data_IF_060374324499
#
_entry.id   IF_060374324499
#
_cell.length_a   1.000
_cell.length_b   1.000
_cell.length_c   1.000
_cell.angle_alpha   90.00
_cell.angle_beta   90.00
_cell.angle_gamma   90.00
#
_symmetry.space_group_name_H-M   'P 1'
#
loop_
_entity.id
_entity.type
_entity.pdbx_description
1 polymer ?
#
# COMPACT_ATOMS: atom_id res chain seq x y z
N UNK A 1 20.98 -3.08 3.14
CA UNK A 1 21.32 -2.59 4.07
C UNK A 1 20.60 -2.27 5.47
N UNK A 2 20.93 -2.95 6.35
CA UNK A 2 20.04 -3.12 7.54
C UNK A 2 19.25 -1.52 7.94
N UNK A 3 17.98 -1.37 8.56
CA UNK A 3 16.82 -0.48 8.75
C UNK A 3 17.46 0.14 9.68
N UNK A 4 18.53 -0.40 10.64
CA UNK A 4 18.99 0.03 11.81
C UNK A 4 19.85 0.73 11.94
N UNK A 5 20.59 1.03 10.85
CA UNK A 5 21.45 1.81 10.60
C UNK A 5 20.64 3.38 10.76
N UNK A 6 19.53 3.74 10.26
CA UNK A 6 19.18 4.74 9.78
C UNK A 6 18.88 5.48 11.32
N UNK A 7 18.23 4.21 12.11
CA UNK A 7 17.46 4.69 13.04
C UNK A 7 18.52 5.36 13.99
N UNK A 8 20.01 4.52 14.24
CA UNK A 8 21.46 5.22 14.98
C UNK A 8 21.29 6.86 14.21
N UNK A 9 21.69 6.80 12.87
CA UNK A 9 22.26 8.13 12.40
C UNK A 9 20.97 8.99 13.00
N UNK A 10 19.93 8.82 12.83
CA UNK A 10 18.83 9.92 13.24
C UNK A 10 18.90 9.95 15.16
N UNK A 11 19.22 9.19 16.11
CA UNK A 11 18.88 9.51 17.12
C UNK A 11 20.71 10.08 17.49
N UNK A 12 21.67 9.83 16.82
CA UNK A 12 23.44 10.84 16.30
C UNK A 12 22.96 12.11 16.35
N UNK A 13 21.81 12.50 14.96
CA UNK A 13 21.64 13.61 14.82
C UNK A 13 20.80 14.72 15.58
N UNK A 14 19.62 14.09 16.43
CA UNK A 14 19.04 14.73 17.19
C UNK A 14 19.83 14.52 18.83
N UNK A 15 20.86 14.09 18.75
CA UNK A 15 21.66 14.42 20.37
C UNK A 15 22.86 15.10 19.96
N UNK A 16 23.04 15.67 18.29
CA UNK A 16 24.06 16.79 18.46
C UNK A 16 22.74 17.87 18.41
N UNK A 17 21.75 17.87 17.69
CA UNK A 17 21.04 19.43 18.09
C UNK A 17 20.68 19.64 19.36
N UNK A 18 20.27 18.41 20.16
CA UNK A 18 19.93 18.53 21.63
C UNK A 18 21.59 19.40 22.37
N UNK A 19 22.49 18.67 22.00
CA UNK A 19 23.74 19.38 22.71
C UNK A 19 24.17 20.73 22.81
N UNK A 20 23.50 21.01 21.18
CA UNK A 20 23.67 22.62 20.19
C UNK A 20 22.72 23.49 20.97
N UNK A 21 21.54 22.78 21.29
CA UNK A 21 20.13 23.67 22.19
C UNK A 21 20.90 24.07 23.11
N UNK A 22 21.77 23.36 24.39
CA UNK A 22 21.63 23.10 25.38
C UNK A 22 23.50 24.00 25.54
N UNK A 23 24.42 23.49 24.97
CA UNK A 23 25.16 24.58 24.46
C UNK A 23 25.09 26.22 24.73
N UNK A 24 23.65 26.36 23.53
CA UNK A 24 22.95 27.91 23.43
C UNK A 24 22.68 28.47 24.51
N UNK A 25 22.07 27.63 25.26
CA UNK A 25 21.20 28.20 26.13
C UNK A 25 22.26 29.15 27.34
N UNK A 26 23.29 28.09 27.60
CA UNK A 26 24.51 28.26 28.89
C UNK A 26 25.59 29.39 27.95
N UNK A 27 25.48 29.82 27.05
CA UNK A 27 26.33 30.67 26.18
C UNK A 27 25.38 31.67 25.35
N UNK A 28 24.56 32.99 25.99
CA UNK A 28 23.67 33.42 25.25
C UNK A 28 24.53 34.31 24.75
N UNK A 29 24.82 34.38 23.23
CA UNK A 29 25.07 35.11 22.49
C UNK A 29 24.31 35.51 21.82
N UNK A 30 24.34 36.31 20.42
CA UNK A 30 23.30 36.78 19.09
C UNK A 30 23.20 35.89 18.08
N UNK A 31 24.20 34.95 18.26
CA UNK A 31 24.28 33.78 17.03
C UNK A 31 23.30 32.63 17.83
N UNK A 32 23.42 32.25 19.08
CA UNK A 32 23.23 31.34 19.97
C UNK A 32 21.66 31.39 20.14
N UNK A 33 21.28 32.51 19.78
CA UNK A 33 20.01 32.86 20.08
C UNK A 33 19.14 32.59 18.71
N UNK A 34 20.03 33.41 17.75
CA UNK A 34 19.53 32.88 16.62
C UNK A 34 19.40 31.10 15.91
N UNK A 35 20.44 30.44 16.40
CA UNK A 35 20.62 29.23 16.36
C UNK A 35 19.14 28.34 17.06
N UNK A 36 18.80 28.72 17.95
CA UNK A 36 17.96 28.25 18.88
C UNK A 36 16.52 28.43 17.85
N UNK A 37 16.07 29.86 18.06
CA UNK A 37 14.83 29.94 17.16
C UNK A 37 14.82 29.09 16.26
N UNK A 38 16.10 29.63 14.78
CA UNK A 38 15.78 28.30 13.66
C UNK A 38 15.37 27.36 13.59
N UNK A 39 16.57 26.83 14.90
CA UNK A 39 16.31 25.02 15.05
C UNK A 39 14.76 24.95 15.37
N UNK A 40 14.39 25.63 16.83
CA UNK A 40 12.62 25.31 17.07
C UNK A 40 12.05 25.28 15.68
N UNK A 41 12.18 26.53 14.85
CA UNK A 41 11.35 26.75 14.19
C UNK A 41 10.95 25.63 13.29
N UNK A 42 12.31 25.10 12.64
CA UNK A 42 12.12 23.97 11.85
C UNK A 42 11.50 22.69 12.59
N UNK A 43 12.29 22.35 13.57
CA UNK A 43 11.44 20.65 14.19
C UNK A 43 9.73 21.21 14.34
N UNK A 44 9.49 22.71 14.63
CA UNK A 44 8.13 22.77 14.94
C UNK A 44 7.38 22.64 13.78
N UNK A 45 8.27 23.19 12.56
CA UNK A 45 7.58 22.91 11.25
C UNK A 45 7.21 21.40 10.31
N UNK A 46 8.26 20.76 11.20
CA UNK A 46 8.76 19.27 10.71
C UNK A 46 7.56 18.30 11.73
N UNK A 47 7.22 18.61 13.19
CA UNK A 47 6.34 18.09 13.59
C UNK A 47 5.05 18.34 13.21
N UNK A 48 4.46 19.35 12.81
CA UNK A 48 2.98 19.81 12.30
C UNK A 48 3.06 18.90 10.62
N UNK A 49 4.40 19.01 9.96
CA UNK A 49 3.95 18.72 8.93
C UNK A 49 3.75 16.50 8.91
N UNK A 50 4.29 16.20 9.99
CA UNK A 50 4.39 14.46 10.43
C UNK A 50 2.92 14.89 11.06
N UNK A 51 2.72 15.33 12.13
CA UNK A 51 1.42 15.21 12.14
C UNK A 51 0.46 15.27 11.17
N UNK A 52 0.09 16.12 10.20
CA UNK A 52 -0.56 16.14 9.34
C UNK A 52 -0.58 15.09 8.53
N UNK A 53 0.72 14.27 8.41
CA UNK A 53 0.43 13.12 7.30
C UNK A 53 -0.05 11.90 7.85
N UNK A 54 -0.08 11.82 9.69
CA UNK A 54 -0.59 10.72 9.92
C UNK A 54 -1.88 10.58 10.34
N UNK A 55 -2.64 12.24 10.20
CA UNK A 55 -3.93 12.16 10.45
C UNK A 55 -4.45 12.18 9.01
N UNK A 56 -3.33 12.13 7.88
CA UNK A 56 -4.09 12.17 6.70
C UNK A 56 -4.20 10.38 6.49
N UNK A 57 -3.24 9.95 7.04
CA UNK A 57 -3.17 8.45 7.12
C UNK A 57 -4.21 7.91 7.82
N UNK A 58 -4.61 8.07 9.00
CA UNK A 58 -5.76 7.66 10.09
C UNK A 58 -7.15 7.89 9.09
N UNK A 59 -7.44 9.29 8.45
CA UNK A 59 -8.52 9.58 8.08
C UNK A 59 -8.79 8.54 6.64
N UNK A 60 -7.61 8.28 6.01
CA UNK A 60 -8.01 7.06 5.26
C UNK A 60 -8.17 5.55 5.38
N UNK A 61 -7.37 5.57 6.18
CA UNK A 61 -7.38 4.06 6.96
C UNK A 61 -9.17 3.97 7.59
N UNK A 62 -9.65 5.57 8.20
CA UNK A 62 -10.82 5.08 9.07
C UNK A 62 -11.93 5.05 7.72
N UNK A 63 -12.15 5.01 6.36
CA UNK A 63 -12.94 5.09 5.59
C UNK A 63 -13.79 3.32 5.66
N UNK A 64 -15.47 3.87 5.42
CA UNK A 64 -15.95 2.09 5.54
C UNK A 64 -15.23 1.81 3.88
N UNK A 65 -15.36 0.23 4.40
CA UNK A 65 -15.14 -0.73 3.22
C UNK A 65 -16.15 -0.66 2.17
N UNK A 66 -16.01 -0.46 0.83
CA UNK A 66 -17.25 -0.47 -0.26
C UNK A 66 -17.56 -2.19 -0.66
N UNK A 67 -18.63 -2.49 -0.28
CA UNK A 67 -18.59 -3.79 -0.88
C UNK A 67 -19.24 -3.51 -2.33
N UNK A 68 -18.98 -5.09 -3.11
CA UNK A 68 -19.70 -5.66 -4.28
C UNK A 68 -18.38 -4.98 -4.96
N UNK A 69 -17.01 -5.10 -4.83
CA UNK A 69 -16.30 -4.67 -5.94
C UNK A 69 -15.85 -5.67 -6.91
N UNK A 70 -15.78 -5.40 -7.96
CA UNK A 70 -15.67 -6.30 -9.64
C UNK A 70 -13.84 -6.57 -8.91
N UNK A 71 -13.20 -5.83 -8.76
CA UNK A 71 -11.77 -6.56 -8.30
C UNK A 71 -11.25 -5.66 -7.31
N UNK A 72 -10.55 -6.70 -6.22
CA UNK A 72 -9.77 -6.20 -5.38
C UNK A 72 -8.11 -6.45 -5.26
N UNK A 73 -7.36 -5.04 -5.50
CA UNK A 73 -5.85 -5.32 -5.63
C UNK A 73 -5.36 -5.64 -3.80
N UNK A 74 -4.23 -6.66 -4.29
CA UNK A 74 -4.01 -7.15 -2.36
C UNK A 74 -2.44 -6.76 -3.21
N UNK A 75 -2.29 -5.73 -1.70
CA UNK A 75 -0.34 -5.37 -1.84
C UNK A 75 0.24 -6.44 -1.42
N UNK A 76 1.29 -6.90 -1.66
CA UNK A 76 2.09 -8.00 -1.35
C UNK A 76 2.70 -7.20 -0.01
N UNK A 77 3.45 -7.95 0.81
CA UNK A 77 4.63 -7.86 1.87
C UNK A 77 4.85 -9.52 2.25
N UNK A 78 6.27 -9.31 2.78
CA UNK A 78 6.84 -9.88 3.41
C UNK A 78 6.75 -11.29 3.59
N UNK A 79 7.45 -12.55 2.94
CA UNK A 79 7.18 -13.79 3.12
C UNK A 79 8.08 -14.11 4.41
N UNK A 80 8.21 -14.52 5.28
CA UNK A 80 9.30 -14.98 5.64
C UNK A 80 9.96 -16.07 5.61
N UNK A 81 11.56 -16.67 5.84
CA UNK A 81 11.63 -18.01 5.38
C UNK A 81 11.18 -19.44 5.38
N UNK A 82 10.21 -19.10 6.23
CA UNK A 82 9.56 -20.74 6.32
C UNK A 82 8.26 -20.48 5.73
N UNK A 83 8.05 -20.05 4.33
CA UNK A 83 7.33 -19.61 3.95
C UNK A 83 5.76 -19.02 3.89
N UNK A 84 5.74 -18.66 4.97
CA UNK A 84 4.42 -18.03 5.50
C UNK A 84 4.66 -16.89 5.48
N UNK A 85 3.27 -16.26 5.60
CA UNK A 85 3.28 -14.59 5.88
C UNK A 85 3.64 -14.41 7.03
N UNK A 86 4.44 -12.92 6.91
CA UNK A 86 4.91 -12.01 7.98
C UNK A 86 3.22 -11.76 8.89
N UNK A 87 3.02 -10.95 9.67
CA UNK A 87 2.20 -10.52 10.91
C UNK A 87 1.47 -9.60 10.25
N UNK A 88 1.77 -8.50 9.48
CA UNK A 88 1.46 -7.34 8.70
C UNK A 88 0.84 -8.35 7.49
N UNK A 89 1.43 -8.96 7.10
CA UNK A 89 0.98 -9.75 5.79
C UNK A 89 -0.64 -10.62 5.70
N UNK A 90 -0.15 -11.44 7.07
CA UNK A 90 -1.00 -12.23 7.31
C UNK A 90 -2.79 -11.55 8.10
N UNK A 91 -2.49 -10.16 8.31
CA UNK A 91 -3.90 -9.36 8.88
C UNK A 91 -4.06 -8.97 7.58
N UNK A 92 -3.48 -8.68 6.69
CA UNK A 92 -4.06 -8.33 5.49
C UNK A 92 -4.81 -9.13 4.67
N UNK A 93 -4.32 -10.49 4.53
CA UNK A 93 -4.71 -11.85 4.19
C UNK A 93 -6.34 -12.15 4.73
N UNK A 94 -5.92 -11.77 6.23
CA UNK A 94 -7.47 -12.26 7.20
C UNK A 94 -8.23 -11.43 6.38
N UNK A 95 -7.96 -9.78 5.99
CA UNK A 95 -9.17 -8.73 6.22
C UNK A 95 -9.47 -9.74 4.10
N UNK A 96 -8.70 -9.80 3.57
CA UNK A 96 -9.10 -10.58 1.95
C UNK A 96 -9.93 -11.50 2.42
N UNK A 97 -10.21 -12.82 3.57
CA UNK A 97 -11.06 -13.85 3.86
C UNK A 97 -12.02 -13.49 4.09
N UNK A 98 -12.41 -12.23 5.11
CA UNK A 98 -13.43 -11.17 5.49
C UNK A 98 -14.23 -11.18 4.33
N UNK A 99 -13.62 -10.27 3.26
CA UNK A 99 -14.33 -9.48 2.47
C UNK A 99 -14.58 -10.47 1.74
N UNK A 100 -13.98 -11.61 1.14
CA UNK A 100 -14.44 -12.82 0.22
C UNK A 100 -15.86 -13.30 0.64
N UNK A 101 -15.95 -13.85 2.13
CA UNK A 101 -17.14 -14.31 2.21
C UNK A 101 -18.15 -13.84 2.06
N UNK A 102 -18.46 -11.97 2.07
CA UNK A 102 -19.68 -11.42 1.67
C UNK A 102 -19.66 -10.97 0.44
N UNK A 103 -18.66 -11.22 -0.57
CA UNK A 103 -18.19 -10.66 -2.09
C UNK A 103 -17.43 -11.55 -2.79
N UNK A 104 -18.75 -12.59 -3.18
CA UNK A 104 -18.03 -14.14 -3.70
C UNK A 104 -17.76 -14.04 -5.58
N UNK A 105 -18.35 -12.67 -5.64
CA UNK A 105 -17.99 -12.64 -7.12
C UNK A 105 -16.41 -11.59 -7.40
N UNK A 106 -16.11 -10.90 -6.89
CA UNK A 106 -14.44 -10.67 -6.34
C UNK A 106 -14.07 -11.25 -7.11
N UNK A 107 -12.49 -10.41 -7.68
CA UNK A 107 -11.83 -10.90 -8.25
C UNK A 107 -11.04 -10.34 -7.34
N UNK A 108 -9.62 -10.99 -6.64
CA UNK A 108 -8.53 -10.60 -5.83
C UNK A 108 -7.13 -10.61 -6.68
N UNK A 109 -6.84 -9.69 -7.07
CA UNK A 109 -5.50 -9.41 -7.69
C UNK A 109 -4.29 -9.46 -6.49
N UNK A 110 -3.29 -10.20 -6.60
CA UNK A 110 -2.17 -10.69 -5.39
C UNK A 110 -1.28 -10.16 -5.98
N UNK A 111 -0.48 -8.87 -5.71
CA UNK A 111 0.61 -8.26 -6.75
C UNK A 111 1.36 -8.65 -5.27
N UNK A 112 2.74 -8.86 -5.72
CA UNK A 112 3.79 -9.02 -5.49
C UNK A 112 5.26 -9.80 -5.84
N UNK A 113 6.10 -9.11 -5.88
CA UNK A 113 7.29 -10.25 -6.63
C UNK A 113 8.10 -10.93 -5.78
N UNK A 114 9.31 -11.30 -5.43
CA UNK A 114 10.35 -12.46 -4.98
C UNK A 114 11.05 -11.34 -4.03
N UNK A 115 11.08 -11.45 -2.97
CA UNK A 115 12.49 -10.17 -1.85
C UNK A 115 13.44 -10.92 -2.23
N UNK A 116 14.61 -10.51 -1.92
CA UNK A 116 15.98 -11.15 -2.07
C UNK A 116 16.16 -12.25 -1.41
N UNK A 117 15.90 -12.17 -0.14
CA UNK A 117 15.63 -13.20 1.19
C UNK A 117 14.47 -14.22 1.32
N UNK A 118 13.78 -13.81 0.18
CA UNK A 118 12.34 -14.53 0.43
C UNK A 118 12.14 -16.24 -0.61
N UNK A 119 11.50 -16.78 0.36
CA UNK A 119 11.81 -18.72 -0.41
C UNK A 119 11.00 -18.30 -1.87
N UNK A 120 9.60 -17.78 -1.96
CA UNK A 120 8.99 -17.23 -3.03
C UNK A 120 8.54 -16.47 -3.47
N UNK A 121 8.01 -15.70 -4.67
CA UNK A 121 7.15 -14.42 -4.59
C UNK A 121 6.62 -14.17 -3.25
N UNK A 122 6.00 -12.97 -3.28
CA UNK A 122 4.88 -12.45 -2.35
C UNK A 122 3.37 -12.82 -3.01
N UNK A 123 2.87 -13.13 -3.97
CA UNK A 123 2.00 -12.90 -4.63
C UNK A 123 1.69 -14.54 -4.48
N UNK A 124 2.60 -15.55 -4.96
CA UNK A 124 2.28 -17.10 -4.55
C UNK A 124 2.17 -17.41 -3.18
N UNK A 125 2.87 -16.46 -2.27
CA UNK A 125 2.47 -17.16 -0.79
C UNK A 125 1.41 -16.46 0.16
N UNK A 126 0.58 -15.60 -0.50
CA UNK A 126 -0.50 -14.84 -0.56
C UNK A 126 -1.81 -16.03 -1.28
N UNK A 127 -1.83 -16.38 -2.52
CA UNK A 127 -2.30 -17.13 -3.05
C UNK A 127 -2.18 -18.59 -2.24
N UNK A 128 -1.32 -19.19 -1.86
CA UNK A 128 -1.28 -20.15 -1.10
C UNK A 128 -2.49 -20.31 0.42
N UNK A 129 -1.80 -19.18 1.33
CA UNK A 129 -2.54 -18.95 2.54
C UNK A 129 -3.97 -18.61 2.35
N UNK A 130 -4.50 -17.76 0.60
CA UNK A 130 -5.85 -18.09 0.88
C UNK A 130 -6.61 -18.99 0.28
N UNK A 131 -5.90 -19.18 -0.37
CA UNK A 131 -6.59 -21.35 -0.80
C UNK A 131 -6.81 -22.14 0.04
N UNK A 132 -6.07 -22.28 1.35
CA UNK A 132 -5.84 -22.67 2.46
C UNK A 132 -7.09 -22.31 3.51
N UNK A 133 -7.14 -20.79 3.61
CA UNK A 133 -8.26 -20.45 4.27
C UNK A 133 -9.80 -20.34 3.04
N UNK A 134 -9.85 -21.29 2.17
CA UNK A 134 -11.10 -21.32 1.64
C UNK A 134 -11.29 -20.36 0.79
N UNK A 135 -10.50 -19.30 0.14
CA UNK A 135 -11.43 -18.42 -0.84
C UNK A 135 -10.58 -19.43 -2.10
N UNK A 136 -12.10 -18.95 -3.41
CA UNK A 136 -11.83 -19.61 -4.39
C UNK A 136 -10.40 -19.49 -5.09
N UNK A 137 -9.89 -20.60 -5.36
CA UNK A 137 -8.95 -20.32 -6.56
C UNK A 137 -9.06 -19.60 -8.12
N UNK A 138 -10.48 -19.76 -8.62
CA UNK A 138 -10.79 -19.03 -9.51
C UNK A 138 -11.09 -17.89 -9.66
N UNK A 139 -10.84 -17.30 -8.29
CA UNK A 139 -11.29 -15.86 -8.11
C UNK A 139 -9.73 -15.02 -7.64
N UNK A 140 -8.87 -15.50 -7.87
CA UNK A 140 -7.34 -15.35 -7.55
C UNK A 140 -6.09 -14.93 -8.44
N UNK A 141 -5.89 -13.87 -9.22
CA UNK A 141 -5.05 -13.40 -10.07
C UNK A 141 -3.60 -13.34 -9.26
N UNK A 142 -2.75 -13.62 -10.19
CA UNK A 142 -0.86 -13.72 -9.44
C UNK A 142 -0.50 -12.65 -10.42
N UNK A 143 0.11 -11.38 -9.62
CA UNK A 143 1.05 -10.78 -10.34
C UNK A 143 2.15 -10.88 -9.48
N UNK A 144 3.52 -11.42 -10.34
CA UNK A 144 4.32 -11.93 -9.76
C UNK A 144 6.14 -10.80 -10.33
N UNK A 145 5.84 -9.71 -11.06
CA UNK A 145 6.67 -8.91 -11.11
C UNK A 145 7.21 -7.88 -10.47
N UNK A 146 6.96 -7.36 -9.85
CA UNK A 146 6.33 -6.00 -8.98
C UNK A 146 7.51 -5.78 -7.97
N UNK A 147 8.32 -5.05 -7.88
CA UNK A 147 9.17 -4.82 -6.76
C UNK A 147 8.90 -3.52 -5.79
N UNK A 148 7.79 -3.01 -6.05
CA UNK A 148 7.68 -2.05 -5.36
C UNK A 148 5.77 -1.55 -5.58
N UNK A 149 5.45 -0.69 -4.41
CA UNK A 149 4.23 -0.40 -4.53
C UNK A 149 3.77 0.37 -5.94
N UNK A 150 4.30 0.96 -6.32
CA UNK A 150 4.19 1.92 -8.26
C UNK A 150 3.90 0.55 -9.13
N UNK A 151 4.81 -0.74 -8.78
CA UNK A 151 5.04 -1.85 -9.73
C UNK A 151 3.90 -2.64 -9.80
N UNK A 152 3.26 -2.54 -8.49
CA UNK A 152 2.04 -3.78 -8.05
C UNK A 152 1.09 -2.99 -8.66
N UNK A 153 0.68 -1.71 -8.46
CA UNK A 153 -0.64 -0.84 -8.77
C UNK A 153 -0.52 -1.24 -10.32
N UNK A 154 0.45 -0.77 -10.61
CA UNK A 154 0.70 -0.87 -12.33
C UNK A 154 0.14 -2.49 -13.01
N UNK A 155 1.53 -2.80 -12.55
CA UNK A 155 0.80 -4.22 -13.25
C UNK A 155 -0.37 -4.79 -12.93
N UNK A 156 -1.12 -4.58 -11.93
CA UNK A 156 -2.04 -5.29 -11.50
C UNK A 156 -3.26 -4.57 -12.51
N UNK A 157 -3.30 -3.17 -13.02
CA UNK A 157 -4.11 -2.55 -14.23
C UNK A 157 -3.86 -3.28 -14.74
N UNK A 158 -3.14 -3.57 -15.25
CA UNK A 158 -2.85 -4.16 -16.52
C UNK A 158 -3.56 -5.75 -16.95
N UNK A 159 -2.97 -6.94 -16.00
CA UNK A 159 -3.52 -7.93 -15.37
C UNK A 159 -5.35 -8.21 -15.30
N UNK A 160 -5.90 -6.85 -14.33
CA UNK A 160 -7.38 -6.81 -14.68
C UNK A 160 -7.81 -6.08 -15.96
N UNK A 161 -7.06 -5.69 -16.59
CA UNK A 161 -7.63 -4.68 -17.94
C UNK A 161 -7.63 -6.35 -19.24
N UNK A 162 -6.28 -6.89 -19.00
CA UNK A 162 -6.36 -8.39 -19.60
C UNK A 162 -7.31 -9.31 -19.50
N UNK A 163 -7.56 -9.84 -18.06
CA UNK A 163 -8.61 -10.74 -17.65
C UNK A 163 -10.29 -9.90 -18.07
N UNK A 164 -9.95 -8.72 -18.15
CA UNK A 164 -11.52 -8.34 -18.73
C UNK A 164 -11.98 -8.78 -19.82
N UNK A 165 -10.44 -8.26 -20.70
CA UNK A 165 -10.61 -8.91 -22.55
C UNK A 165 -10.85 -10.09 -22.64
N UNK A 166 -10.05 -11.02 -21.61
CA UNK A 166 -10.01 -12.79 -21.94
C UNK A 166 -11.31 -12.90 -21.79
N UNK A 167 -12.15 -12.67 -20.24
CA UNK A 167 -13.76 -13.07 -20.00
C UNK A 167 -15.12 -12.44 -21.33
N UNK A 168 -14.49 -11.52 -22.08
CA UNK A 168 -15.36 -10.68 -23.36
C UNK A 168 -15.08 -11.83 -24.26
N UNK A 169 -13.59 -12.26 -24.61
CA UNK A 169 -13.65 -12.85 -25.71
C UNK A 169 -14.09 -14.12 -25.62
N UNK A 170 -14.49 -14.73 -24.11
CA UNK A 170 -14.95 -16.11 -24.07
C UNK A 170 -16.36 -15.76 -24.46
N UNK A 171 -17.23 -14.79 -23.62
CA UNK A 171 -18.32 -14.61 -24.48
C UNK A 171 -18.78 -14.67 -25.01
N UNK A 172 -18.28 -13.86 -26.54
CA UNK A 172 -18.19 -13.65 -27.90
C UNK A 172 -18.24 -14.85 -28.71
N UNK A 173 -17.27 -16.09 -28.17
CA UNK A 173 -16.88 -16.77 -28.71
C UNK A 173 -17.97 -18.10 -28.58
N UNK A 174 -18.56 -17.61 -27.72
CA UNK A 174 -19.93 -19.11 -27.05
C UNK A 174 -21.32 -18.86 -28.01
N UNK A 175 -21.67 -17.48 -28.48
CA UNK A 175 -22.32 -16.88 -29.40
C UNK A 175 -21.98 -16.98 -30.64
N UNK A 176 -22.21 -18.52 -31.36
CA UNK A 176 -21.84 -18.94 -32.56
C UNK A 176 -22.19 -17.97 -33.89
N UNK A 177 -21.58 -17.93 -35.04
CA UNK A 177 -21.11 -17.44 -36.20
C UNK A 177 -22.35 -16.93 -36.72
N UNK A 178 -23.90 -16.86 -35.97
CA UNK A 178 -25.04 -16.31 -36.49
C UNK A 178 -25.42 -14.56 -35.67
N UNK A 179 -25.03 -14.66 -34.59
CA UNK A 179 -24.58 -13.03 -33.70
C UNK A 179 -24.34 -12.19 -34.63
N UNK A 180 -25.24 -11.19 -34.58
CA UNK A 180 -25.28 -10.23 -35.46
C UNK A 180 -24.41 -8.84 -34.47
N UNK A 181 -23.69 -8.19 -34.89
CA UNK A 181 -22.89 -7.20 -33.72
C UNK A 181 -23.47 -6.71 -32.64
N UNK A 182 -22.98 -8.11 -31.64
CA UNK A 182 -23.74 -7.60 -30.70
C UNK A 182 -22.90 -5.84 -29.73
N UNK A 183 -24.31 -5.18 -30.18
CA UNK A 183 -24.01 -3.70 -29.39
C UNK A 183 -23.16 -3.84 -27.73
N UNK A 184 -22.03 -3.57 -27.96
CA UNK A 184 -21.22 -3.39 -27.01
C UNK A 184 -22.05 -2.65 -25.68
N UNK A 185 -22.51 -2.85 -24.95
CA UNK A 185 -23.13 -1.92 -23.79
C UNK A 185 -22.38 -1.17 -23.42
N UNK A 186 -22.51 -0.08 -23.48
CA UNK A 186 -21.44 0.57 -22.64
C UNK A 186 -21.05 -0.43 -21.22
N UNK A 187 -20.07 -0.80 -21.05
CA UNK A 187 -19.49 -1.43 -19.73
C UNK A 187 -19.38 -0.56 -18.76
N UNK A 188 -19.81 -0.84 -17.56
CA UNK A 188 -19.55 0.16 -16.57
C UNK A 188 -18.16 -0.11 -16.10
N UNK A 189 -17.91 1.21 -15.95
CA UNK A 189 -16.49 1.06 -15.40
C UNK A 189 -15.99 0.18 -13.82
N UNK A 190 -15.69 -0.84 -14.00
CA UNK A 190 -15.34 -1.71 -12.87
C UNK A 190 -14.98 -1.02 -11.47
N UNK A 191 -15.20 -1.25 -10.85
CA UNK A 191 -15.32 -0.95 -9.10
C UNK A 191 -13.91 -1.54 -8.80
N UNK A 192 -12.92 -1.08 -8.61
CA UNK A 192 -11.57 -1.64 -7.93
C UNK A 192 -11.23 -1.44 -6.76
N UNK A 193 -10.72 -2.12 -5.70
CA UNK A 193 -10.23 -1.89 -4.41
C UNK A 193 -8.97 -1.81 -4.21
N UNK A 194 -8.58 -1.32 -3.65
CA UNK A 194 -6.95 -1.29 -2.77
C UNK A 194 -6.83 -1.94 -1.55
N UNK A 195 -6.35 -2.70 -1.36
CA UNK A 195 -6.28 -3.89 0.16
C UNK A 195 -5.19 -3.51 0.49
N UNK A 196 -4.47 -2.93 1.94
CA UNK A 196 -3.89 -2.85 1.95
C UNK A 196 -3.66 -2.67 3.49
N UNK A 197 -2.41 -2.70 4.65
CA UNK A 197 -2.38 -2.26 5.50
C UNK A 197 -2.73 -0.62 6.39
N UNK A 198 -3.52 -0.53 6.86
CA UNK A 198 -3.76 0.91 6.92
C UNK A 198 -2.71 2.30 7.69
N UNK A 199 -1.75 2.04 7.95
CA UNK A 199 -0.58 2.89 7.48
C UNK A 199 0.22 3.02 6.39
N UNK A 200 -0.43 2.10 5.51
CA UNK A 200 -0.18 1.96 3.70
C UNK A 200 -1.25 2.52 2.91
N UNK A 201 -2.52 2.43 3.11
CA UNK A 201 -3.30 2.31 2.36
C UNK A 201 -3.27 4.35 1.79
N UNK A 202 -3.20 5.69 2.38
CA UNK A 202 -3.01 6.76 2.22
C UNK A 202 -2.06 6.74 1.12
N UNK A 203 -0.92 6.10 0.68
CA UNK A 203 0.06 6.02 -0.31
C UNK A 203 0.12 5.56 -1.40
N UNK A 204 -0.81 4.51 -0.69
CA UNK A 204 -1.53 3.33 -2.23
C UNK A 204 -2.26 3.46 -2.91
N UNK A 205 -3.35 4.60 -2.15
CA UNK A 205 -4.56 5.47 -2.83
C UNK A 205 -4.02 6.45 -3.84
N UNK A 206 -2.68 7.30 -3.20
CA UNK A 206 -2.21 8.46 -4.07
C UNK A 206 -1.34 7.80 -5.40
N UNK A 207 -1.04 7.17 -5.46
CA UNK A 207 -0.01 5.95 -6.44
C UNK A 207 -1.25 5.80 -7.17
N UNK A 208 -2.31 4.89 -6.78
CA UNK A 208 -3.93 4.76 -7.49
C UNK A 208 -3.95 5.66 -8.66
N UNK A 209 -4.44 7.08 -7.86
CA UNK A 209 -5.03 8.29 -8.63
C UNK A 209 -3.84 8.47 -9.90
N UNK A 210 -2.36 8.34 -9.84
CA UNK A 210 -1.54 8.56 -11.05
C UNK A 210 -1.60 7.30 -12.15
N UNK A 211 -1.90 6.36 -11.73
CA UNK A 211 -2.35 5.14 -12.32
C UNK A 211 -3.67 5.54 -13.21
N UNK A 212 -4.25 6.12 -13.11
CA UNK A 212 -5.68 6.86 -13.63
C UNK A 212 -6.68 5.94 -13.71
N UNK A 213 -6.54 5.06 -12.62
CA UNK A 213 -7.99 4.33 -12.40
C UNK A 213 -9.02 5.64 -12.20
N UNK A 214 -10.18 4.34 -12.82
CA UNK A 214 -11.63 5.48 -12.82
C UNK A 214 -12.36 5.41 -11.53
N UNK A 215 -12.30 4.47 -11.04
CA UNK A 215 -13.33 4.24 -9.82
C UNK A 215 -12.42 3.30 -9.09
N UNK A 216 -12.17 3.47 -7.60
CA UNK A 216 -11.37 2.91 -6.47
C UNK A 216 -11.51 3.52 -5.47
N UNK A 217 -11.47 2.16 -4.74
CA UNK A 217 -11.67 1.85 -3.16
C UNK A 217 -10.78 1.47 -1.94
N UNK A 218 -10.41 2.17 -1.38
CA UNK A 218 -9.34 1.65 -0.36
C UNK A 218 -10.15 0.73 0.72
N UNK A 219 -9.32 -0.51 1.13
CA UNK A 219 -9.58 -0.72 1.77
C UNK A 219 -8.54 -1.90 2.92
N UNK A 220 -9.21 -0.86 3.98
CA UNK A 220 -8.24 -1.44 5.49
C UNK A 220 -7.79 -1.97 6.22
N UNK A 221 -6.71 -2.97 6.24
CA UNK A 221 -6.20 -3.84 7.15
C UNK A 221 -5.53 -3.25 8.15
N UNK A 222 -6.04 -3.64 9.41
CA UNK A 222 -5.90 -3.20 11.03
C UNK A 222 -4.61 -3.81 10.79
N UNK A 223 -3.35 -2.80 11.33
CA UNK A 223 -2.41 -3.92 12.19
C UNK A 223 -1.99 -3.69 13.30
N UNK A 224 -1.20 -4.23 13.72
CA UNK A 224 -0.68 -4.27 15.24
C UNK A 224 -0.15 -3.10 15.63
N UNK A 225 -0.42 -2.19 17.07
CA UNK A 225 -0.29 -0.83 17.11
C UNK A 225 1.05 -0.91 17.45
N UNK A 226 1.97 -1.89 17.22
CA UNK A 226 3.50 -1.75 18.37
C UNK A 226 3.94 -1.69 16.87
N UNK A 227 3.75 -2.80 15.61
CA UNK A 227 3.98 -2.41 14.01
C UNK A 227 3.77 -0.94 13.53
N UNK A 228 2.57 -0.81 14.11
CA UNK A 228 1.88 1.15 13.36
C UNK A 228 2.85 1.60 13.47
N UNK A 229 3.13 1.95 15.12
CA UNK A 229 4.09 2.99 14.75
C UNK A 229 5.46 2.92 14.36
N UNK A 230 5.84 2.07 14.41
CA UNK A 230 7.46 1.37 13.48
C UNK A 230 6.74 2.34 12.05
N UNK A 231 5.87 1.40 11.40
CA UNK A 231 5.57 1.56 9.76
C UNK A 231 5.00 3.00 9.27
N UNK A 232 4.55 3.86 10.26
CA UNK A 232 3.97 4.87 9.59
C UNK A 232 4.98 5.70 9.95
N UNK A 233 5.92 6.11 10.76
CA UNK A 233 6.50 6.81 10.71
C UNK A 233 7.93 6.64 9.21
N UNK A 234 8.22 5.21 8.92
CA UNK A 234 8.42 4.99 7.62
C UNK A 234 7.47 5.39 6.41
N UNK A 235 6.32 5.43 6.65
CA UNK A 235 5.43 5.96 5.37
C UNK A 235 5.34 7.14 5.10
N UNK A 236 5.59 8.24 6.53
CA UNK A 236 5.74 9.38 6.28
C UNK A 236 6.67 10.04 5.65
N UNK A 237 8.43 9.22 5.99
CA UNK A 237 9.03 9.41 4.67
C UNK A 237 8.68 9.59 3.38
N UNK A 238 8.08 7.74 3.41
CA UNK A 238 7.90 7.35 1.54
C UNK A 238 6.78 8.63 0.95
N UNK A 239 5.86 9.11 1.71
CA UNK A 239 4.98 10.03 1.08
C UNK A 239 5.66 10.73 0.82
N UNK A 240 6.15 11.61 1.66
CA UNK A 240 7.23 12.48 1.19
C UNK A 240 8.27 12.61 -0.09
N UNK A 241 8.63 11.30 -0.26
CA UNK A 241 10.04 11.25 -0.98
C UNK A 241 8.48 11.32 -2.62
N UNK A 242 7.89 10.30 -2.47
CA UNK A 242 6.84 10.04 -3.64
C UNK A 242 6.16 11.22 -4.26
N UNK A 243 5.44 12.10 -3.17
CA UNK A 243 5.01 13.34 -3.66
C UNK A 243 6.46 14.65 -4.35
N UNK A 244 7.46 14.33 -3.62
CA UNK A 244 8.68 15.03 -4.20
C UNK A 244 9.09 14.36 -5.95
N UNK A 245 9.10 13.39 -5.90
CA UNK A 245 9.27 12.86 -7.21
C UNK A 245 8.21 12.62 -7.95
N UNK A 246 7.12 13.37 -7.69
CA UNK A 246 5.48 13.66 -8.54
C UNK A 246 4.75 11.95 -8.90
N UNK A 247 5.27 11.05 -7.87
CA UNK A 247 4.55 9.48 -7.72
C UNK A 247 2.93 9.98 -7.37
N UNK A 248 2.68 10.91 -6.49
CA UNK A 248 1.62 10.79 -5.71
C UNK A 248 0.93 12.55 -6.09
#
# INVERSE_FOLDING_TARGET
MSQDYLWFLAAVFFALIGFGLHYAQKHPTRWALRFQVTTSVILIVWAIIILVIQFLIVVEASKKVEPGLDYVIVLGGRIKENGKPSKALRERLDMVVDYARDNQDTYFVLSGGRGEDEPCTEAEGMAEYLIEEGVRKDRLLVELQSRNTHQNIWYSKALIEKNIQDNLGTMNGNLGDNAGPVLVAEEKPKRIGILTSDFHLFRAMGLARKAEYREFYGISAKCDVWLYLHFAMRETLAILKDKFMGYM
#
